data_IF_395117992941
#
_entry.id   IF_395117992941
#
_cell.length_a   1.000
_cell.length_b   1.000
_cell.length_c   1.000
_cell.angle_alpha   90.00
_cell.angle_beta   90.00
_cell.angle_gamma   90.00
#
_symmetry.space_group_name_H-M   'P 1'
#
loop_
_entity.id
_entity.type
_entity.pdbx_description
1 polymer ?
#
# COMPACT_ATOMS: atom_id res chain seq x y z
N UNK A 1 21.56 -11.73 1.62
CA UNK A 1 22.92 -13.04 1.93
C UNK A 1 24.34 -12.96 2.86
N UNK A 2 24.31 -11.25 2.98
CA UNK A 2 25.50 -11.04 3.79
C UNK A 2 25.41 -11.32 5.33
N UNK A 3 24.03 -11.28 6.07
CA UNK A 3 23.43 -11.13 7.36
C UNK A 3 23.53 -12.57 7.68
N UNK A 4 23.06 -13.69 7.43
CA UNK A 4 23.01 -15.00 7.38
C UNK A 4 24.34 -15.91 7.73
N UNK A 5 25.38 -15.65 7.27
CA UNK A 5 26.70 -15.94 7.23
C UNK A 5 27.15 -15.80 8.67
N UNK A 6 26.70 -14.60 9.67
CA UNK A 6 27.09 -14.18 10.15
C UNK A 6 26.31 -15.03 12.00
N UNK A 7 25.32 -15.35 11.54
CA UNK A 7 24.18 -16.35 12.79
C UNK A 7 24.70 -17.85 12.63
N UNK A 8 25.27 -18.71 11.64
CA UNK A 8 25.45 -20.21 11.88
C UNK A 8 23.98 -20.85 11.69
N UNK A 9 22.96 -20.25 10.99
CA UNK A 9 21.88 -20.59 10.77
C UNK A 9 21.51 -20.68 9.51
N UNK A 10 21.56 -21.76 9.17
CA UNK A 10 21.27 -22.59 7.57
C UNK A 10 20.16 -22.03 7.11
N UNK A 11 20.26 -21.67 5.79
CA UNK A 11 19.30 -20.24 5.25
C UNK A 11 18.69 -21.08 4.54
N UNK A 12 18.21 -22.34 4.44
CA UNK A 12 16.64 -22.90 4.20
C UNK A 12 15.80 -22.75 5.31
N UNK A 13 16.70 -23.31 6.58
CA UNK A 13 15.35 -23.19 7.54
C UNK A 13 14.86 -21.81 8.14
N UNK A 14 15.72 -20.80 7.81
CA UNK A 14 14.40 -19.13 7.80
C UNK A 14 14.00 -19.02 6.88
N UNK A 15 14.09 -19.29 5.36
CA UNK A 15 13.33 -19.57 4.65
C UNK A 15 11.82 -20.36 4.83
N UNK A 16 11.98 -21.79 5.23
CA UNK A 16 11.35 -22.43 5.74
C UNK A 16 10.03 -22.21 6.95
N UNK A 17 10.70 -21.36 7.82
CA UNK A 17 10.23 -20.61 9.11
C UNK A 17 9.19 -19.53 8.82
N UNK A 18 9.95 -18.80 7.76
CA UNK A 18 8.98 -17.67 6.91
C UNK A 18 7.64 -18.07 6.56
N UNK A 19 8.00 -18.90 5.72
CA UNK A 19 6.77 -19.84 4.74
C UNK A 19 5.89 -20.18 5.88
N UNK A 20 6.32 -20.86 6.49
CA UNK A 20 5.23 -21.72 7.51
C UNK A 20 4.57 -20.38 8.37
N UNK A 21 5.22 -19.73 9.26
CA UNK A 21 4.68 -18.48 9.57
C UNK A 21 3.58 -17.42 8.82
N UNK A 22 4.12 -17.53 7.66
CA UNK A 22 3.04 -16.57 6.71
C UNK A 22 2.10 -17.27 6.41
N UNK A 23 2.21 -18.66 5.91
CA UNK A 23 1.04 -19.67 5.91
C UNK A 23 0.02 -20.00 7.26
N UNK A 24 0.21 -20.01 8.48
CA UNK A 24 -0.26 -19.92 9.75
C UNK A 24 -1.24 -18.99 9.85
N UNK A 25 -0.43 -17.37 9.54
CA UNK A 25 -1.11 -16.64 9.82
C UNK A 25 -2.26 -15.75 8.55
N UNK A 26 -2.07 -16.76 7.13
CA UNK A 26 -3.40 -16.35 6.14
C UNK A 26 -4.40 -16.83 6.99
N UNK A 27 -4.03 -18.38 7.31
CA UNK A 27 -5.19 -19.27 7.83
C UNK A 27 -6.07 -18.34 8.90
N UNK A 28 -4.99 -18.18 9.82
CA UNK A 28 -5.52 -17.97 11.56
C UNK A 28 -6.49 -15.81 11.13
N UNK A 29 -6.09 -15.17 10.22
CA UNK A 29 -6.24 -14.05 9.67
C UNK A 29 -7.84 -14.68 8.77
N UNK A 30 -7.64 -15.19 7.60
CA UNK A 30 -8.88 -15.50 7.02
C UNK A 30 -10.03 -16.10 7.93
N UNK A 31 -9.75 -16.99 8.82
CA UNK A 31 -10.39 -17.51 10.07
C UNK A 31 -11.11 -16.56 10.88
N UNK A 32 -10.15 -15.77 11.08
CA UNK A 32 -10.75 -14.67 12.30
C UNK A 32 -11.61 -13.64 11.65
N UNK A 33 -11.45 -13.54 10.10
CA UNK A 33 -12.11 -12.19 9.37
C UNK A 33 -13.59 -13.06 9.10
N UNK A 34 -13.54 -13.83 8.63
CA UNK A 34 -14.82 -14.81 8.70
C UNK A 34 -15.39 -14.98 9.76
N UNK A 35 -15.10 -15.19 11.15
CA UNK A 35 -15.62 -15.21 12.49
C UNK A 35 -16.51 -14.18 12.99
N UNK A 36 -15.43 -13.30 12.82
CA UNK A 36 -16.11 -11.85 13.29
C UNK A 36 -17.40 -11.24 12.32
N UNK A 37 -16.74 -11.16 11.18
CA UNK A 37 -18.13 -10.99 10.28
C UNK A 37 -19.39 -11.80 10.47
N UNK A 38 -19.10 -13.17 10.55
CA UNK A 38 -20.56 -13.91 11.02
C UNK A 38 -21.24 -13.41 11.61
N UNK A 39 -20.58 -13.44 13.17
CA UNK A 39 -21.19 -12.76 14.56
C UNK A 39 -21.62 -11.67 14.24
N UNK A 40 -21.31 -10.30 13.97
CA UNK A 40 -21.03 -9.02 14.29
C UNK A 40 -22.07 -8.69 12.81
N UNK A 41 -21.96 -9.38 11.35
CA UNK A 41 -21.81 -9.20 10.64
C UNK A 41 -21.60 -8.20 9.43
N UNK A 42 -21.38 -8.27 8.07
CA UNK A 42 -20.55 -8.05 6.65
C UNK A 42 -21.40 -6.99 6.27
N UNK A 43 -20.78 -5.25 6.69
CA UNK A 43 -21.34 -4.32 5.51
C UNK A 43 -20.91 -4.26 4.12
N UNK A 44 -20.78 -5.63 3.73
CA UNK A 44 -20.09 -5.47 1.90
C UNK A 44 -18.16 -5.07 1.78
N UNK A 45 -18.02 -4.79 3.03
CA UNK A 45 -16.34 -4.32 3.16
C UNK A 45 -16.02 -4.13 1.22
N UNK A 46 -14.71 -4.42 0.77
CA UNK A 46 -14.36 -3.97 -0.45
C UNK A 46 -15.48 -4.25 -1.24
N UNK A 47 -16.31 -4.98 -1.09
CA UNK A 47 -17.79 -5.42 -2.12
C UNK A 47 -18.74 -4.66 -2.12
N UNK A 48 -18.28 -3.61 -1.07
CA UNK A 48 -20.01 -3.17 -1.14
C UNK A 48 -19.88 -2.03 -2.17
N UNK A 49 -18.96 -1.45 -2.58
CA UNK A 49 -18.80 -0.83 -3.31
C UNK A 49 -19.20 -1.13 -4.51
N UNK A 50 -18.55 -1.99 -5.34
CA UNK A 50 -19.00 -2.99 -6.59
C UNK A 50 -20.70 -3.29 -5.92
N UNK A 51 -21.07 -4.08 -4.87
CA UNK A 51 -22.55 -3.92 -5.06
C UNK A 51 -23.44 -2.93 -4.73
N UNK A 52 -23.15 -1.89 -4.47
CA UNK A 52 -23.84 -0.31 -4.52
C UNK A 52 -23.69 0.15 -5.99
N UNK A 53 -22.65 -0.01 -6.48
CA UNK A 53 -22.88 0.26 -8.32
C UNK A 53 -23.67 -0.53 -8.67
N UNK A 54 -23.67 -1.85 -8.69
CA UNK A 54 -24.38 -2.49 -9.65
C UNK A 54 -25.51 -2.25 -9.25
N UNK A 55 -26.33 -2.43 -7.61
CA UNK A 55 -27.62 -2.01 -7.26
C UNK A 55 -27.97 -1.12 -7.98
N UNK A 56 -27.14 0.64 -7.99
CA UNK A 56 -27.58 1.81 -8.57
C UNK A 56 -27.71 1.32 -10.12
N UNK A 57 -27.18 0.60 -10.92
CA UNK A 57 -26.84 0.47 -11.79
C UNK A 57 -28.70 -0.29 -12.57
N UNK A 58 -29.04 -1.33 -11.55
CA UNK A 58 -30.18 -2.15 -11.45
C UNK A 58 -31.25 -1.29 -11.42
N UNK A 59 -31.55 -0.24 -10.50
CA UNK A 59 -32.70 0.49 -10.06
C UNK A 59 -32.64 1.94 -10.79
N UNK A 60 -31.59 2.54 -11.33
CA UNK A 60 -31.27 3.32 -12.08
C UNK A 60 -30.52 3.19 -13.25
N UNK A 61 -30.85 2.58 -14.39
CA UNK A 61 -30.08 2.42 -15.37
C UNK A 61 -29.67 3.59 -15.91
N UNK A 62 -28.44 4.34 -15.32
CA UNK A 62 -28.25 5.74 -16.15
C UNK A 62 -28.77 6.15 -17.29
N UNK A 63 -29.31 6.79 -18.22
CA UNK A 63 -29.32 7.32 -19.30
C UNK A 63 -27.58 7.67 -19.17
N UNK A 64 -27.07 7.82 -20.82
CA UNK A 64 -25.93 7.98 -21.62
C UNK A 64 -25.83 9.54 -20.82
N UNK A 65 -24.99 10.11 -20.01
CA UNK A 65 -24.56 11.14 -19.38
C UNK A 65 -23.73 11.68 -20.71
N UNK A 66 -23.82 12.32 -21.36
CA UNK A 66 -23.26 12.84 -22.46
C UNK A 66 -22.00 13.78 -22.00
N UNK A 67 -22.08 14.34 -20.86
CA UNK A 67 -21.21 15.33 -20.49
C UNK A 67 -20.17 14.63 -19.91
N UNK A 68 -20.48 13.31 -19.12
CA UNK A 68 -19.71 12.15 -18.58
C UNK A 68 -18.77 12.00 -19.56
N UNK A 69 -19.37 11.21 -20.48
CA UNK A 69 -18.36 10.76 -21.86
C UNK A 69 -17.11 11.79 -22.42
N UNK A 70 -18.16 13.36 -22.49
CA UNK A 70 -17.15 13.84 -23.12
C UNK A 70 -15.89 14.06 -22.19
N UNK A 71 -16.11 14.40 -20.75
CA UNK A 71 -15.10 14.46 -19.90
C UNK A 71 -13.86 13.30 -19.85
N UNK A 72 -14.73 12.01 -19.72
CA UNK A 72 -13.84 10.59 -20.11
C UNK A 72 -13.11 10.68 -21.23
N UNK A 73 -13.80 11.19 -22.48
CA UNK A 73 -12.77 11.24 -23.67
C UNK A 73 -11.48 12.32 -23.56
N UNK A 74 -11.82 13.64 -22.85
CA UNK A 74 -10.64 14.35 -22.71
C UNK A 74 -10.13 13.94 -21.59
N UNK A 75 -9.92 13.04 -20.21
CA UNK A 75 -9.34 12.46 -19.92
C UNK A 75 -8.26 11.44 -20.39
N UNK A 76 -8.70 10.55 -21.33
CA UNK A 76 -8.19 9.52 -22.25
C UNK A 76 -7.43 10.26 -22.82
N UNK A 77 -7.65 11.49 -23.53
CA UNK A 77 -6.84 11.96 -24.69
C UNK A 77 -5.61 12.06 -23.68
N UNK A 78 -6.00 13.18 -22.40
CA UNK A 78 -5.33 13.46 -21.57
C UNK A 78 -3.76 12.31 -21.54
N UNK A 79 -4.02 11.25 -20.95
CA UNK A 79 -3.40 10.11 -20.63
C UNK A 79 -2.50 9.78 -22.00
N UNK A 80 -2.97 9.56 -22.84
CA UNK A 80 -2.39 9.19 -24.00
C UNK A 80 -1.24 10.28 -24.68
N UNK A 81 -1.83 11.56 -24.73
CA UNK A 81 -0.73 12.15 -24.80
C UNK A 81 0.52 12.35 -23.97
N UNK A 82 -0.02 12.22 -22.33
CA UNK A 82 0.91 11.65 -21.39
C UNK A 82 2.14 10.86 -21.74
N UNK A 83 1.38 9.40 -22.29
CA UNK A 83 2.11 8.41 -22.27
C UNK A 83 2.84 8.71 -23.48
N UNK A 84 2.47 9.20 -24.48
CA UNK A 84 3.40 9.28 -26.14
C UNK A 84 4.51 10.23 -25.08
N UNK A 85 4.19 11.67 -24.79
CA UNK A 85 5.28 12.05 -24.75
C UNK A 85 6.23 11.67 -23.85
N UNK A 86 5.79 10.64 -22.70
CA UNK A 86 6.52 9.38 -22.20
C UNK A 86 7.59 8.92 -22.71
N UNK A 87 7.48 8.66 -24.00
CA UNK A 87 7.87 7.59 -24.55
C UNK A 87 8.67 8.38 -25.70
N UNK A 88 8.60 9.92 -25.78
CA UNK A 88 9.83 10.68 -26.36
C UNK A 88 10.64 11.09 -25.71
N UNK A 89 10.46 11.64 -24.41
CA UNK A 89 10.88 12.57 -23.53
C UNK A 89 11.33 11.78 -22.19
N UNK A 90 12.32 11.01 -22.40
CA UNK A 90 13.31 10.14 -21.40
C UNK A 90 13.66 11.12 -20.17
N UNK A 91 14.15 12.45 -20.21
CA UNK A 91 14.90 13.18 -19.61
C UNK A 91 13.62 14.37 -18.44
N UNK A 92 12.52 14.21 -18.62
CA UNK A 92 11.96 14.97 -17.58
C UNK A 92 11.65 13.96 -16.31
N UNK A 93 12.11 14.36 -15.63
CA UNK A 93 12.35 13.93 -13.94
C UNK A 93 11.56 14.34 -13.59
N UNK A 94 10.32 14.61 -14.03
CA UNK A 94 8.89 14.89 -13.49
C UNK A 94 7.94 13.87 -13.10
N UNK A 95 8.21 12.69 -11.79
CA UNK A 95 7.73 11.94 -11.27
C UNK A 95 6.19 11.63 -12.10
N UNK A 96 5.93 11.01 -12.62
CA UNK A 96 4.68 11.04 -13.72
C UNK A 96 3.87 9.42 -12.83
N UNK A 97 4.44 8.84 -11.81
CA UNK A 97 3.76 8.12 -11.01
C UNK A 97 2.60 8.76 -10.33
N UNK A 98 3.28 10.06 -9.79
CA UNK A 98 2.49 11.04 -8.80
C UNK A 98 0.98 11.14 -9.44
N UNK A 99 0.64 11.26 -10.75
CA UNK A 99 -0.34 12.32 -11.26
C UNK A 99 -1.36 10.80 -11.98
N UNK A 100 -0.73 9.92 -12.33
CA UNK A 100 -2.32 8.63 -11.89
C UNK A 100 -2.62 8.41 -10.12
N UNK A 101 -1.46 8.08 -9.68
CA UNK A 101 -1.84 8.21 -7.95
C UNK A 101 -2.47 9.16 -7.74
N UNK A 102 -3.02 9.95 -7.93
CA UNK A 102 -3.12 11.89 -7.63
C UNK A 102 -4.92 11.54 -8.06
N UNK A 103 -4.60 10.90 -9.17
CA UNK A 103 -6.09 10.86 -9.73
C UNK A 103 -7.26 9.73 -9.16
N UNK A 104 -6.46 8.66 -9.05
CA UNK A 104 -6.57 7.08 -8.70
C UNK A 104 -7.30 6.35 -7.50
N UNK A 105 -6.66 7.50 -6.41
CA UNK A 105 -6.20 6.98 -5.05
C UNK A 105 -6.64 8.41 -4.39
N UNK A 106 -7.83 8.90 -4.29
CA UNK A 106 -8.02 10.34 -3.59
C UNK A 106 -8.04 10.00 -2.19
N UNK A 107 -8.47 9.00 -1.54
CA UNK A 107 -8.33 8.67 -0.24
C UNK A 107 -7.06 8.91 0.30
N UNK A 108 -5.94 7.82 -0.05
CA UNK A 108 -4.97 7.16 0.02
C UNK A 108 -3.54 8.63 0.16
N UNK A 109 -4.40 9.37 -0.90
CA UNK A 109 -3.12 10.05 -1.41
C UNK A 109 -2.94 11.65 -0.55
N UNK A 110 -4.21 11.65 -0.12
CA UNK A 110 -4.23 12.50 1.35
C UNK A 110 -3.07 12.25 2.45
N UNK A 111 -3.04 11.39 2.63
CA UNK A 111 -2.49 10.49 4.03
C UNK A 111 -0.56 10.18 3.79
N UNK A 112 -0.44 9.92 2.00
CA UNK A 112 0.54 9.31 1.51
C UNK A 112 1.86 10.41 1.14
N UNK A 113 0.60 11.52 0.94
CA UNK A 113 1.80 13.02 0.40
C UNK A 113 2.91 13.07 1.34
N UNK A 114 2.66 13.39 2.65
CA UNK A 114 3.60 13.64 3.69
C UNK A 114 4.74 12.79 3.73
N UNK A 115 4.39 11.08 3.73
CA UNK A 115 5.75 10.22 3.96
C UNK A 115 6.35 10.20 2.70
N UNK A 116 5.84 10.34 1.17
CA UNK A 116 6.60 10.32 0.24
C UNK A 116 7.32 11.68 -0.07
N UNK A 117 7.26 12.83 0.77
CA UNK A 117 8.10 13.88 0.67
C UNK A 117 8.85 13.53 1.32
N UNK A 118 8.63 13.30 2.85
CA UNK A 118 9.80 13.06 3.83
C UNK A 118 10.50 11.91 3.56
N UNK A 119 10.09 11.05 2.18
CA UNK A 119 11.19 9.92 1.73
C UNK A 119 12.18 10.45 1.05
N UNK A 120 11.85 11.48 -0.21
CA UNK A 120 12.16 12.17 -1.12
C UNK A 120 13.13 12.98 -0.27
N UNK A 121 12.73 13.70 0.87
CA UNK A 121 13.73 14.55 1.18
C UNK A 121 14.89 14.07 1.85
N UNK A 122 14.80 13.21 2.61
CA UNK A 122 15.57 11.97 3.41
C UNK A 122 16.65 11.42 2.51
N UNK A 123 16.05 11.31 1.25
CA UNK A 123 16.72 10.33 -0.19
C UNK A 123 17.48 11.74 -0.62
N UNK A 124 17.48 12.76 -0.48
CA UNK A 124 17.78 13.91 -1.35
C UNK A 124 19.49 14.53 -0.40
N UNK A 125 19.35 14.22 0.91
CA UNK A 125 20.23 14.75 1.73
C UNK A 125 21.08 13.48 2.26
N UNK A 126 20.62 12.08 1.93
CA UNK A 126 21.48 10.86 1.85
C UNK A 126 22.79 10.85 0.91
N UNK A 127 21.87 11.60 -0.52
CA UNK A 127 22.74 11.80 -1.70
C UNK A 127 23.40 12.57 -1.69
N UNK A 128 23.14 13.77 -1.51
CA UNK A 128 24.23 15.37 -1.14
C UNK A 128 25.08 15.32 -0.38
N UNK A 129 24.67 14.55 1.04
CA UNK A 129 25.77 14.44 1.84
C UNK A 129 26.64 13.03 2.03
N UNK A 130 26.52 11.99 1.29
CA UNK A 130 26.91 10.85 1.03
C UNK A 130 27.37 9.79 -0.23
N UNK A 131 26.89 10.36 -0.86
CA UNK A 131 26.62 10.12 -2.17
C UNK A 131 26.23 8.84 -2.23
N UNK A 132 26.55 7.66 -3.24
CA UNK A 132 26.19 6.27 -3.47
C UNK A 132 26.24 5.40 -2.18
N UNK A 133 27.70 5.34 -1.83
CA UNK A 133 28.73 4.70 -0.29
C UNK A 133 27.11 4.93 0.87
N UNK A 134 27.25 6.26 0.83
CA UNK A 134 26.13 6.53 2.24
C UNK A 134 24.13 5.58 1.50
N UNK A 135 24.22 6.23 0.87
CA UNK A 135 22.55 5.14 0.14
C UNK A 135 22.59 3.46 0.23
N UNK A 136 23.74 3.10 0.01
CA UNK A 136 23.71 1.63 0.73
C UNK A 136 23.84 1.15 1.72
N UNK A 137 24.44 2.12 2.83
CA UNK A 137 24.64 2.18 4.59
C UNK A 137 23.49 2.16 4.95
N UNK A 138 22.47 3.28 4.61
CA UNK A 138 20.96 3.50 5.11
C UNK A 138 20.11 2.78 5.01
N UNK A 139 19.98 1.36 3.79
CA UNK A 139 19.16 0.79 3.27
C UNK A 139 18.80 -0.18 4.35
N UNK A 140 19.91 -0.79 5.19
CA UNK A 140 19.50 -1.42 6.23
C UNK A 140 18.57 -0.57 7.51
N UNK A 141 18.80 0.45 7.66
CA UNK A 141 18.12 1.47 8.88
C UNK A 141 16.47 1.73 8.25
N UNK A 142 16.18 2.00 7.10
CA UNK A 142 15.24 1.81 6.37
C UNK A 142 14.45 0.89 6.34
N UNK A 143 15.17 -1.00 6.28
CA UNK A 143 14.40 -1.74 6.67
C UNK A 143 14.22 -2.09 7.95
N UNK A 144 15.08 -1.95 8.78
CA UNK A 144 14.71 -1.67 9.94
C UNK A 144 13.83 -1.17 10.94
N UNK A 145 13.16 0.52 10.04
CA UNK A 145 12.00 0.96 10.19
C UNK A 145 10.40 0.46 9.72
N UNK A 146 10.82 -0.04 8.64
CA UNK A 146 9.72 -1.28 8.34
C UNK A 146 9.22 -2.00 9.12
N UNK A 147 10.14 -2.67 9.56
CA UNK A 147 10.17 -3.96 10.14
C UNK A 147 9.53 -3.69 11.99
N UNK A 148 10.17 -2.84 12.19
CA UNK A 148 9.67 -2.33 13.79
C UNK A 148 8.14 -1.62 13.78
N UNK A 149 7.50 -1.10 12.79
CA UNK A 149 6.19 0.03 12.51
C UNK A 149 5.26 -1.62 12.44
N UNK A 150 5.88 -2.68 11.57
CA UNK A 150 4.79 -4.09 11.69
C UNK A 150 4.96 -4.83 12.98
N UNK A 151 6.26 -4.78 13.74
CA UNK A 151 5.79 -5.54 15.34
C UNK A 151 5.43 -4.62 15.98
N UNK A 152 5.72 -3.39 15.89
CA UNK A 152 4.91 -2.71 17.20
C UNK A 152 3.30 -2.59 16.96
N UNK A 153 3.06 -2.64 15.61
CA UNK A 153 1.74 -2.68 15.00
C UNK A 153 0.73 -4.12 15.43
N UNK A 154 1.87 -5.00 15.84
CA UNK A 154 1.66 -6.40 15.62
C UNK A 154 0.94 -6.73 17.41
N UNK A 155 2.34 -5.81 17.93
CA UNK A 155 2.29 -6.73 19.02
C UNK A 155 1.33 -5.25 20.02
N UNK A 156 0.78 -4.81 19.56
CA UNK A 156 -0.22 -3.59 19.93
C UNK A 156 -1.90 -4.29 19.48
N UNK A 157 -1.57 -4.70 18.31
CA UNK A 157 -2.89 -5.61 17.88
C UNK A 157 -3.20 -6.57 19.04
N UNK A 158 -2.15 -7.66 19.27
CA UNK A 158 -2.65 -8.45 19.97
C UNK A 158 -2.94 -8.01 21.29
N UNK A 159 -2.16 -6.92 21.82
CA UNK A 159 -2.40 -6.31 23.21
C UNK A 159 -3.72 -6.07 23.10
N UNK A 160 -4.34 -5.72 22.06
CA UNK A 160 -5.44 -5.39 22.30
C UNK A 160 -6.61 -6.23 21.93
N UNK A 161 -6.29 -7.32 21.51
CA UNK A 161 -7.41 -8.83 21.94
C UNK A 161 -7.21 -8.93 23.28
N UNK A 162 -6.11 -9.16 23.53
CA UNK A 162 -5.62 -9.73 25.17
C UNK A 162 -6.49 -8.85 26.45
N UNK A 163 -6.64 -7.13 25.75
CA UNK A 163 -7.22 -6.62 26.98
C UNK A 163 -9.00 -6.30 27.23
N UNK A 164 -9.58 -6.87 26.18
CA UNK A 164 -10.90 -6.71 26.16
C UNK A 164 -11.37 -5.21 26.00
N UNK A 165 -10.48 -4.30 25.03
CA UNK A 165 -10.60 -3.10 25.28
C UNK A 165 -10.72 -2.77 23.76
N UNK A 166 -11.42 -1.66 23.45
CA UNK A 166 -11.04 -1.24 21.77
C UNK A 166 -10.06 -0.34 21.75
N UNK A 167 -8.98 -0.67 21.37
CA UNK A 167 -7.72 0.41 21.03
C UNK A 167 -7.52 0.05 19.59
N UNK A 168 -7.33 1.69 19.86
CA UNK A 168 -6.89 2.41 18.54
C UNK A 168 -6.03 1.29 17.70
N UNK A 169 -7.08 0.72 16.11
CA UNK A 169 -6.66 -0.45 15.08
C UNK A 169 -5.87 0.80 14.70
N UNK A 170 -4.65 0.60 14.42
CA UNK A 170 -3.46 1.22 13.56
C UNK A 170 -3.94 0.70 12.10
N UNK A 171 -4.80 1.13 11.29
CA UNK A 171 -5.44 0.67 9.94
C UNK A 171 -4.01 1.07 9.23
N UNK A 172 -2.76 0.02 8.66
CA UNK A 172 -1.55 0.14 7.64
C UNK A 172 -2.46 -0.17 6.39
#
# INVERSE_FOLDING_TARGET
LKITDRLQIKPYRLILAMILACGVGLWIGFWGFLHVHYKDGFSGGFGWEAYRHLQQWVYYMPDADGVATIFMGIGFNIVVILTFLRQRFLWWTLHPAAYPLASSLNWTMSWMWSSIFTSWLLKWIILKQGGFKAYRRAIPFFFGLILGDYLVGGIWNVWGVLSHRYIYTFWH
#
